data_IF_201585541237
#
_entry.id   IF_201585541237
#
_cell.length_a   1.000
_cell.length_b   1.000
_cell.length_c   1.000
_cell.angle_alpha   90.00
_cell.angle_beta   90.00
_cell.angle_gamma   90.00
#
_symmetry.space_group_name_H-M   'P 1'
#
loop_
_entity.id
_entity.type
_entity.pdbx_description
1 polymer ?
#
# COMPACT_ATOMS: atom_id res chain seq x y z
N UNK A 1 -3.79 8.74 -12.79
CA UNK A 1 -2.27 9.44 -12.70
C UNK A 1 -1.72 9.16 -11.72
N UNK A 2 -0.52 9.16 -11.46
CA UNK A 2 0.61 8.45 -10.22
C UNK A 2 0.25 9.51 -9.00
N UNK A 3 0.21 8.65 -7.80
CA UNK A 3 0.45 8.73 -6.77
C UNK A 3 0.77 10.31 -6.37
N UNK A 4 1.81 10.38 -6.78
CA UNK A 4 2.62 12.22 -6.81
C UNK A 4 2.06 13.41 -7.82
N UNK A 5 1.37 13.05 -8.88
CA UNK A 5 0.19 13.20 -9.70
C UNK A 5 -0.96 14.16 -8.94
N UNK A 6 -1.25 13.39 -8.04
CA UNK A 6 -2.37 13.57 -7.51
C UNK A 6 -2.25 14.44 -6.42
N UNK A 7 -1.12 14.51 -5.51
CA UNK A 7 -0.47 15.40 -4.70
C UNK A 7 -0.28 16.38 -5.06
N UNK A 8 -0.21 16.84 -6.29
CA UNK A 8 0.34 17.99 -6.82
C UNK A 8 -0.80 18.76 -7.11
N UNK A 9 -1.81 18.20 -7.68
CA UNK A 9 -3.30 18.35 -7.96
C UNK A 9 -4.00 19.18 -6.75
N UNK A 10 -3.37 18.54 -5.93
CA UNK A 10 -4.31 19.58 -4.52
C UNK A 10 -4.66 20.93 -4.63
N UNK A 11 -5.98 21.26 -4.39
CA UNK A 11 -6.10 22.58 -4.42
C UNK A 11 -6.29 22.55 -2.66
N UNK A 12 -5.96 24.24 -2.25
CA UNK A 12 -6.48 23.99 -0.87
C UNK A 12 -7.48 25.29 -0.31
N UNK A 13 -8.07 25.33 0.58
CA UNK A 13 -8.97 26.13 1.06
C UNK A 13 -9.01 27.07 2.35
N UNK A 14 -9.22 27.64 2.90
CA UNK A 14 -9.05 28.17 3.80
C UNK A 14 -10.71 28.96 4.71
N UNK A 15 -11.07 28.11 5.78
CA UNK A 15 -12.29 28.53 6.28
C UNK A 15 -12.57 28.80 7.68
N UNK A 16 -12.63 29.95 8.35
CA UNK A 16 -12.61 30.18 9.85
C UNK A 16 -11.07 30.00 10.00
N UNK A 17 -10.06 30.38 9.25
CA UNK A 17 -8.47 30.32 9.91
C UNK A 17 -7.67 28.93 9.68
N UNK A 18 -8.62 27.58 9.26
CA UNK A 18 -8.08 26.36 9.57
C UNK A 18 -8.24 25.93 7.84
N UNK A 19 -7.07 25.74 7.28
CA UNK A 19 -6.49 25.47 6.17
C UNK A 19 -7.00 24.00 5.64
N UNK A 20 -7.45 23.49 4.94
CA UNK A 20 -8.15 22.33 4.38
C UNK A 20 -7.50 21.85 2.29
N UNK A 21 -7.19 20.61 2.59
CA UNK A 21 -6.88 20.22 0.68
C UNK A 21 -8.29 19.80 0.58
N UNK A 22 -8.40 20.14 -0.82
CA UNK A 22 -9.13 19.54 -1.78
C UNK A 22 -8.98 18.48 -2.88
N UNK A 23 -9.46 17.32 -3.06
CA UNK A 23 -9.14 16.86 -4.26
C UNK A 23 -10.50 16.31 -4.41
N UNK A 24 -10.90 15.29 -5.41
CA UNK A 24 -12.10 14.97 -5.80
C UNK A 24 -12.01 13.41 -5.26
N UNK A 25 -12.96 12.46 -5.25
CA UNK A 25 -13.16 11.17 -3.92
C UNK A 25 -12.35 10.52 -5.12
N UNK A 26 -12.38 10.67 -6.56
CA UNK A 26 -11.44 9.34 -7.27
C UNK A 26 -10.18 9.37 -6.91
N UNK A 27 -9.78 10.47 -6.65
CA UNK A 27 -8.26 11.25 -6.76
C UNK A 27 -7.74 10.45 -5.00
N UNK A 28 -8.45 10.58 -4.28
CA UNK A 28 -8.51 10.71 -2.72
C UNK A 28 -8.30 8.63 -2.71
N UNK A 29 -9.31 8.04 -3.29
CA UNK A 29 -9.38 6.79 -2.93
C UNK A 29 -8.28 5.89 -3.96
N UNK A 30 -7.89 6.99 -5.46
CA UNK A 30 -6.33 6.51 -5.79
C UNK A 30 -5.20 6.86 -5.30
N UNK A 31 -5.28 7.71 -4.57
CA UNK A 31 -4.23 8.52 -3.49
C UNK A 31 -3.79 6.78 -2.49
N UNK A 32 -5.25 6.91 -1.82
CA UNK A 32 -4.84 5.62 -0.71
C UNK A 32 -4.32 4.14 -1.23
N UNK A 33 -5.00 3.57 -2.55
CA UNK A 33 -4.68 2.56 -3.01
C UNK A 33 -2.85 2.84 -3.71
N UNK A 34 -2.74 3.99 -4.19
CA UNK A 34 -1.41 3.84 -4.30
C UNK A 34 -0.52 3.37 -3.20
N UNK A 35 -0.98 4.35 -1.71
CA UNK A 35 0.06 4.23 -0.92
C UNK A 35 -0.32 2.45 -0.13
N UNK A 36 -1.37 1.81 -0.01
CA UNK A 36 -1.42 0.51 0.18
C UNK A 36 0.15 -0.04 -0.60
N UNK A 37 -0.30 -0.07 -2.22
CA UNK A 37 0.74 -0.38 -2.89
C UNK A 37 2.26 -0.37 -2.45
N UNK A 38 2.32 0.80 -1.94
CA UNK A 38 3.71 0.95 -1.72
C UNK A 38 4.06 0.33 -0.65
N UNK A 39 2.84 0.30 0.69
CA UNK A 39 3.24 -0.73 1.66
C UNK A 39 3.54 -2.02 1.35
N UNK A 40 2.34 -2.48 0.45
CA UNK A 40 2.38 -4.12 0.19
C UNK A 40 3.51 -4.44 -0.80
N UNK A 41 4.64 -3.87 -1.40
CA UNK A 41 5.83 -3.50 -2.39
C UNK A 41 6.51 -3.63 -1.23
N UNK A 42 6.58 -3.26 -0.16
CA UNK A 42 8.10 -3.35 0.84
C UNK A 42 8.05 -4.50 1.46
N UNK A 43 6.68 -4.91 1.66
CA UNK A 43 6.39 -6.64 2.43
C UNK A 43 6.48 -7.81 1.76
N UNK A 44 6.21 -7.51 0.26
CA UNK A 44 6.80 -8.05 -0.58
C UNK A 44 8.13 -7.99 -1.00
N UNK A 45 8.74 -7.20 -1.14
CA UNK A 45 10.08 -7.00 -1.18
C UNK A 45 11.31 -7.77 0.13
N UNK A 46 10.74 -7.68 0.98
CA UNK A 46 11.09 -8.30 2.29
C UNK A 46 11.03 -9.83 2.20
N UNK A 47 9.70 -10.36 2.03
CA UNK A 47 9.49 -11.71 1.70
C UNK A 47 10.06 -12.17 0.85
N UNK A 48 10.70 -11.88 -0.25
CA UNK A 48 11.12 -12.25 -1.27
C UNK A 48 12.66 -12.27 -1.13
N UNK A 49 13.35 -11.23 -0.18
CA UNK A 49 14.74 -11.40 0.34
C UNK A 49 14.72 -13.01 1.66
N UNK A 50 13.80 -13.15 1.91
CA UNK A 50 14.04 -14.53 2.80
C UNK A 50 13.89 -15.79 1.75
N UNK A 51 13.13 -15.47 0.80
CA UNK A 51 12.88 -16.51 -0.04
C UNK A 51 14.17 -17.03 -0.49
N UNK A 52 14.79 -15.71 -0.86
CA UNK A 52 16.32 -16.16 -1.57
C UNK A 52 17.20 -16.76 -0.66
N UNK A 53 16.83 -16.01 0.63
CA UNK A 53 17.99 -16.47 1.84
C UNK A 53 17.66 -17.89 1.57
N UNK A 54 16.64 -18.69 1.84
CA UNK A 54 16.50 -19.91 1.80
C UNK A 54 16.23 -20.67 0.65
N UNK A 55 16.99 -20.05 -0.35
CA UNK A 55 17.06 -21.12 -1.57
C UNK A 55 16.07 -21.14 -2.55
N UNK A 56 14.92 -20.35 -2.57
CA UNK A 56 14.13 -21.14 -3.10
C UNK A 56 12.61 -21.47 -2.07
N UNK A 57 13.21 -22.63 -0.88
CA UNK A 57 12.55 -23.38 -0.70
C UNK A 57 11.29 -22.20 0.45
N UNK A 58 10.04 -22.01 0.09
CA UNK A 58 9.12 -21.63 0.53
C UNK A 58 8.85 -21.90 2.08
N UNK A 59 8.85 -23.43 2.37
CA UNK A 59 8.21 -23.83 3.91
C UNK A 59 9.97 -23.20 4.56
N UNK A 60 11.43 -23.42 3.99
CA UNK A 60 12.49 -22.97 4.75
C UNK A 60 12.29 -21.09 5.09
N UNK A 61 11.39 -20.52 4.33
CA UNK A 61 10.92 -19.30 4.31
C UNK A 61 9.81 -18.63 4.96
N UNK A 62 9.23 -20.07 5.75
CA UNK A 62 8.37 -19.38 6.63
C UNK A 62 6.92 -19.48 5.89
N UNK A 63 6.86 -19.67 4.65
CA UNK A 63 5.33 -19.28 4.36
C UNK A 63 4.78 -20.51 3.95
N UNK A 64 3.28 -20.07 4.09
CA UNK A 64 2.43 -20.84 4.28
C UNK A 64 1.10 -20.80 3.45
N UNK A 65 0.55 -22.25 3.25
CA UNK A 65 -0.82 -21.95 1.68
C UNK A 65 -1.71 -21.14 1.85
N UNK A 66 -2.28 -20.23 1.65
CA UNK A 66 -3.28 -19.35 1.52
C UNK A 66 -4.44 -20.17 2.05
N UNK A 67 -4.94 -21.51 1.34
CA UNK A 67 -6.02 -22.12 2.24
C UNK A 67 -6.34 -22.37 3.45
N UNK A 68 -5.12 -22.25 4.64
CA UNK A 68 -4.63 -22.86 5.63
C UNK A 68 -4.95 -21.56 6.59
N UNK A 69 -4.56 -20.24 6.29
CA UNK A 69 -4.66 -19.11 7.07
C UNK A 69 -5.63 -18.21 6.74
N UNK A 70 -6.30 -18.08 5.56
CA UNK A 70 -7.74 -17.15 5.04
C UNK A 70 -8.33 -17.01 5.97
N UNK A 71 -8.81 -18.23 7.25
CA UNK A 71 -9.86 -17.98 8.02
C UNK A 71 -9.33 -17.14 9.12
N UNK A 72 -8.26 -16.81 8.96
CA UNK A 72 -7.84 -16.13 10.63
C UNK A 72 -7.75 -14.68 9.81
N UNK A 73 -7.48 -14.35 8.99
CA UNK A 73 -7.67 -12.76 8.62
C UNK A 73 -8.37 -12.46 7.57
N UNK A 74 -9.62 -11.76 9.17
CA UNK A 74 -11.13 -11.49 8.13
C UNK A 74 -10.99 -9.75 8.39
#
# INVERSE_FOLDING_TARGET
>A
MSGSDILQSVQFVTVKGKRFAILSADDWEALIEWLETVEDALVAKEAFAQLKAAGGDRKRAGWVEWSNVSGEIG
#
